data_IF_181277585379
#
_entry.id   IF_181277585379
#
_cell.length_a   1.000
_cell.length_b   1.000
_cell.length_c   1.000
_cell.angle_alpha   90.00
_cell.angle_beta   90.00
_cell.angle_gamma   90.00
#
_symmetry.space_group_name_H-M   'P 1'
#
loop_
_entity.id
_entity.type
_entity.pdbx_description
1 polymer ?
#
# COMPACT_ATOMS: atom_id res chain seq x y z
N UNK A 1 -16.08 -17.40 53.39
CA UNK A 1 -14.56 -17.41 52.41
C UNK A 1 -14.83 -16.96 50.87
N UNK A 2 -15.02 -15.64 50.86
CA UNK A 2 -14.42 -14.81 49.66
C UNK A 2 -13.13 -14.86 48.70
N UNK A 3 -13.27 -15.67 47.36
CA UNK A 3 -11.89 -15.48 46.57
C UNK A 3 -11.19 -13.85 46.75
N UNK A 4 -10.68 -13.49 47.49
CA UNK A 4 -9.49 -12.38 47.17
C UNK A 4 -9.23 -12.16 46.03
N UNK A 5 -9.74 -11.61 44.66
CA UNK A 5 -9.09 -11.16 43.35
C UNK A 5 -7.78 -10.38 43.62
N UNK A 6 -6.54 -10.82 43.58
CA UNK A 6 -5.39 -10.14 43.27
C UNK A 6 -5.79 -9.49 42.23
N UNK A 7 -5.14 -7.81 42.75
CA UNK A 7 -5.20 -7.04 41.43
C UNK A 7 -3.95 -7.71 40.40
N UNK A 8 -4.14 -7.05 39.12
CA UNK A 8 -3.24 -7.60 37.70
C UNK A 8 -1.86 -6.91 38.33
N UNK A 9 -0.91 -7.97 38.25
CA UNK A 9 0.56 -7.40 38.66
C UNK A 9 1.25 -6.62 38.18
N UNK A 10 1.50 -5.32 38.34
CA UNK A 10 2.00 -3.95 37.48
C UNK A 10 3.55 -4.65 36.41
N UNK A 11 3.08 -4.50 35.34
CA UNK A 11 4.02 -5.17 34.55
C UNK A 11 5.10 -4.25 35.11
N UNK A 12 6.43 -4.99 35.30
CA UNK A 12 7.88 -3.75 35.51
C UNK A 12 7.95 -3.82 34.09
N UNK A 13 8.08 -2.70 33.03
CA UNK A 13 8.82 -2.94 32.03
C UNK A 13 10.35 -2.75 32.04
N UNK A 14 10.76 -3.73 31.18
CA UNK A 14 12.06 -4.47 31.80
C UNK A 14 12.99 -3.17 31.05
N UNK A 15 13.97 -3.23 31.35
CA UNK A 15 15.22 -2.70 30.70
C UNK A 15 15.60 -1.77 29.63
N UNK A 16 15.41 -0.98 29.12
CA UNK A 16 16.02 0.05 28.54
C UNK A 16 17.05 -0.85 27.74
N UNK A 17 16.52 -1.33 26.62
CA UNK A 17 17.20 -1.45 25.44
C UNK A 17 18.03 -0.61 24.81
N UNK A 18 19.49 0.13 25.00
CA UNK A 18 20.06 0.83 24.02
C UNK A 18 20.18 0.44 22.49
N UNK A 19 19.33 1.66 22.11
CA UNK A 19 18.92 1.79 20.44
C UNK A 19 20.68 1.97 19.79
N UNK A 20 20.80 1.03 19.04
CA UNK A 20 22.27 1.18 18.28
C UNK A 20 21.89 2.29 17.25
N UNK A 21 20.79 2.37 16.53
CA UNK A 21 20.51 3.14 16.04
C UNK A 21 19.61 4.33 16.35
N UNK A 22 19.65 5.88 15.43
CA UNK A 22 19.31 6.92 15.89
C UNK A 22 17.79 6.92 15.70
N UNK A 23 17.36 6.57 16.78
CA UNK A 23 15.54 6.38 16.81
C UNK A 23 15.17 7.79 18.03
N UNK A 24 15.99 8.61 17.98
CA UNK A 24 15.32 9.56 18.65
C UNK A 24 14.34 10.56 18.06
N UNK A 25 13.34 11.54 18.08
CA UNK A 25 12.75 12.38 17.15
C UNK A 25 13.54 13.12 17.00
N UNK A 26 14.44 13.76 17.62
CA UNK A 26 15.02 14.75 16.85
C UNK A 26 16.16 14.59 15.42
N UNK A 27 16.92 13.35 15.96
CA UNK A 27 18.03 12.79 14.88
C UNK A 27 17.28 12.31 13.93
N UNK A 28 16.23 11.12 13.70
CA UNK A 28 15.55 11.36 12.36
C UNK A 28 14.62 12.64 11.86
N UNK A 29 14.48 13.70 12.52
CA UNK A 29 14.25 14.70 11.92
C UNK A 29 15.34 15.12 11.36
N UNK A 30 16.42 15.88 12.11
CA UNK A 30 18.04 16.12 11.27
C UNK A 30 18.16 15.14 10.19
N UNK A 31 18.04 13.39 9.97
CA UNK A 31 18.16 12.68 8.96
C UNK A 31 17.43 12.62 7.59
N UNK A 32 16.09 13.33 8.45
CA UNK A 32 15.01 13.63 7.24
C UNK A 32 15.17 15.06 6.07
N UNK A 33 15.78 16.10 6.66
CA UNK A 33 16.20 17.16 6.54
C UNK A 33 17.50 16.91 5.29
N UNK A 34 18.34 16.29 6.03
CA UNK A 34 19.60 16.42 4.97
C UNK A 34 18.90 15.05 3.61
N UNK A 35 18.41 13.92 4.24
CA UNK A 35 17.70 13.50 2.98
C UNK A 35 17.16 14.01 2.07
N UNK A 36 16.04 14.93 2.43
CA UNK A 36 15.40 15.90 2.02
C UNK A 36 16.07 16.70 0.98
N UNK A 37 17.53 17.57 1.44
CA UNK A 37 18.37 18.37 0.89
C UNK A 37 18.61 17.83 -0.35
N UNK A 38 19.54 16.76 0.01
CA UNK A 38 19.96 15.51 -1.00
C UNK A 38 18.89 15.78 -2.12
N UNK A 39 17.89 14.81 -2.19
CA UNK A 39 16.89 14.80 -3.04
C UNK A 39 16.42 16.18 -3.77
N UNK A 40 16.59 17.03 -2.93
CA UNK A 40 15.94 17.90 -4.23
C UNK A 40 16.93 19.15 -4.95
N UNK A 41 18.50 18.50 -4.25
CA UNK A 41 19.84 19.41 -5.24
C UNK A 41 19.72 18.59 -6.28
N UNK A 42 19.37 16.88 -6.18
CA UNK A 42 19.70 15.78 -7.21
C UNK A 42 18.70 16.08 -7.76
N UNK A 43 17.02 15.74 -7.71
CA UNK A 43 16.25 16.28 -8.58
C UNK A 43 15.44 17.57 -8.79
N UNK A 44 14.93 17.64 -9.77
CA UNK A 44 13.86 18.80 -10.12
C UNK A 44 12.51 18.16 -10.43
N UNK A 45 12.32 16.78 -10.37
CA UNK A 45 10.92 16.17 -10.11
C UNK A 45 10.77 15.07 -9.68
N UNK A 46 9.60 14.64 -9.03
CA UNK A 46 9.78 13.56 -8.37
C UNK A 46 8.42 12.92 -8.89
N UNK A 47 7.58 12.75 -9.97
CA UNK A 47 6.76 12.87 -10.24
C UNK A 47 6.33 10.64 -11.09
N UNK A 48 7.65 10.62 -11.69
CA UNK A 48 8.47 9.47 -12.25
C UNK A 48 9.36 8.79 -11.50
N UNK A 49 8.77 7.54 -9.88
CA UNK A 49 10.24 6.99 -9.33
C UNK A 49 11.15 6.62 -10.52
N UNK A 50 11.09 5.90 -11.94
CA UNK A 50 11.98 6.30 -12.35
C UNK A 50 13.17 6.71 -12.70
N UNK A 51 12.92 8.61 -12.71
CA UNK A 51 13.54 9.16 -12.61
C UNK A 51 13.96 10.03 -11.66
N UNK A 52 13.83 10.02 -11.02
CA UNK A 52 14.38 9.95 -9.50
C UNK A 52 15.69 9.16 -9.08
N UNK A 53 17.17 10.08 -9.18
CA UNK A 53 18.01 9.76 -8.92
C UNK A 53 18.60 9.73 -7.24
N UNK A 54 18.87 8.49 -6.80
CA UNK A 54 18.90 8.25 -5.47
C UNK A 54 20.85 8.00 -5.91
N UNK A 55 21.84 8.72 -6.12
CA UNK A 55 22.43 8.71 -5.36
C UNK A 55 22.91 9.26 -3.75
N UNK A 56 22.84 8.05 -2.51
CA UNK A 56 23.29 8.65 -1.56
C UNK A 56 24.84 9.02 -1.48
N UNK A 57 24.86 10.54 -0.81
CA UNK A 57 26.63 10.70 -0.59
C UNK A 57 26.85 10.15 0.35
N UNK A 58 28.05 9.97 0.54
CA UNK A 58 28.88 9.22 1.69
C UNK A 58 28.56 10.11 2.99
N UNK A 59 28.77 11.17 2.50
CA UNK A 59 28.36 12.30 3.84
C UNK A 59 26.75 12.21 4.64
N UNK A 60 26.00 11.21 4.24
CA UNK A 60 24.69 11.36 4.69
C UNK A 60 24.99 9.95 5.62
N UNK A 61 25.76 9.34 5.34
CA UNK A 61 26.07 8.26 6.79
C UNK A 61 27.36 8.57 7.49
N UNK A 62 28.25 9.67 7.94
CA UNK A 62 28.96 10.08 8.54
C UNK A 62 28.34 10.65 9.57
N UNK A 63 26.96 10.78 10.13
CA UNK A 63 26.55 11.49 11.34
C UNK A 63 27.42 10.22 12.51
N UNK A 64 27.64 9.45 12.11
CA UNK A 64 28.11 8.46 13.48
C UNK A 64 28.93 7.53 13.34
N UNK A 65 30.34 7.89 12.27
CA UNK A 65 31.35 6.72 11.70
C UNK A 65 32.40 6.86 12.59
N UNK A 66 32.46 7.67 13.61
CA UNK A 66 33.48 7.98 14.97
C UNK A 66 33.80 6.59 15.80
N UNK A 67 32.78 6.18 16.77
CA UNK A 67 32.05 5.51 17.19
C UNK A 67 31.75 3.60 17.68
N UNK A 68 32.57 3.14 16.91
CA UNK A 68 32.48 1.77 16.58
C UNK A 68 32.77 0.94 15.88
N UNK A 69 33.67 0.14 16.89
CA UNK A 69 34.41 -0.96 15.72
C UNK A 69 33.83 -2.21 15.48
N UNK A 70 32.74 -2.26 15.70
CA UNK A 70 31.72 -3.82 15.43
C UNK A 70 31.15 -3.37 13.94
N UNK A 71 31.43 -3.75 13.01
CA UNK A 71 30.92 -3.76 12.08
C UNK A 71 29.47 -4.61 11.80
N UNK A 72 28.72 -5.24 12.51
CA UNK A 72 27.53 -5.67 12.38
C UNK A 72 26.22 -4.12 12.65
N UNK A 73 27.17 -3.20 13.43
CA UNK A 73 26.53 -1.72 14.20
C UNK A 73 26.30 -0.99 13.19
N UNK A 74 27.53 -0.68 12.15
CA UNK A 74 27.70 0.21 11.42
C UNK A 74 26.80 -0.56 10.28
N UNK A 75 26.76 -1.69 9.89
CA UNK A 75 25.87 -1.94 8.80
C UNK A 75 23.96 -2.07 8.93
N UNK A 76 24.01 -2.28 10.61
CA UNK A 76 22.47 -1.51 10.68
C UNK A 76 21.93 -0.11 10.70
N UNK A 77 23.51 0.73 11.00
CA UNK A 77 23.35 1.89 11.15
C UNK A 77 22.75 2.07 9.46
N UNK A 78 23.86 1.84 8.56
CA UNK A 78 24.22 1.99 7.20
C UNK A 78 22.37 2.32 6.35
N UNK A 79 21.89 0.83 6.87
CA UNK A 79 20.19 0.10 6.57
C UNK A 79 19.27 1.14 6.73
N UNK A 80 19.63 1.34 8.46
CA UNK A 80 18.81 2.48 8.59
C UNK A 80 18.95 3.68 8.31
N UNK A 81 19.82 4.34 7.76
CA UNK A 81 19.67 5.62 7.42
C UNK A 81 19.27 5.26 5.80
N UNK A 82 19.71 4.58 5.13
CA UNK A 82 19.17 4.18 4.04
C UNK A 82 17.55 4.36 4.07
N UNK A 83 16.74 3.02 4.88
CA UNK A 83 15.83 3.02 4.55
C UNK A 83 14.94 4.50 4.94
N UNK A 84 15.65 5.73 5.93
CA UNK A 84 14.82 6.77 6.15
C UNK A 84 15.00 7.31 4.35
N UNK A 85 16.22 7.05 3.73
CA UNK A 85 16.11 7.96 2.76
C UNK A 85 15.04 7.53 1.76
N UNK A 86 14.92 6.43 1.79
CA UNK A 86 14.12 5.44 0.75
C UNK A 86 12.84 5.96 0.75
N UNK A 87 12.21 5.47 2.71
CA UNK A 87 11.21 6.69 2.76
C UNK A 87 10.63 8.13 2.20
N UNK A 88 11.60 8.72 2.60
CA UNK A 88 11.75 10.63 1.82
C UNK A 88 11.41 10.03 -0.17
N UNK A 89 11.85 9.02 -0.19
CA UNK A 89 11.96 9.01 -1.86
C UNK A 89 10.68 8.64 -1.79
N UNK A 90 9.69 8.21 -1.12
CA UNK A 90 8.18 7.04 -1.64
C UNK A 90 6.87 8.56 -1.31
N UNK A 91 7.47 9.38 0.15
CA UNK A 91 6.47 10.19 0.11
C UNK A 91 6.73 11.21 -0.77
N UNK A 92 7.62 11.57 -1.24
CA UNK A 92 7.94 12.93 -2.46
C UNK A 92 7.29 12.45 -3.64
N UNK A 93 7.61 10.96 -4.08
CA UNK A 93 6.90 10.42 -4.45
C UNK A 93 5.29 10.44 -5.08
N UNK A 94 4.73 10.10 -3.68
CA UNK A 94 3.46 9.95 -3.67
C UNK A 94 2.79 11.17 -3.87
N UNK A 95 3.23 12.26 -3.37
CA UNK A 95 3.28 13.80 -3.47
C UNK A 95 3.43 14.61 -4.64
N UNK A 96 3.85 14.24 -5.36
CA UNK A 96 4.50 14.63 -7.00
C UNK A 96 3.60 13.66 -7.69
N UNK A 97 3.19 12.63 -7.39
CA UNK A 97 2.56 11.90 -8.76
C UNK A 97 1.20 12.46 -8.92
N UNK A 98 0.55 12.98 -9.71
CA UNK A 98 -1.08 13.03 -9.94
C UNK A 98 -2.03 12.12 -9.48
N UNK A 99 -2.78 12.46 -8.64
CA UNK A 99 -3.86 11.83 -8.76
C UNK A 99 -4.19 10.98 -10.11
N UNK A 100 -3.60 9.80 -11.28
CA UNK A 100 -3.38 9.49 -12.46
C UNK A 100 -4.28 8.40 -11.76
N UNK A 101 -5.62 8.47 -11.89
CA UNK A 101 -5.99 7.38 -12.32
C UNK A 101 -6.76 7.69 -13.85
N UNK A 102 -5.48 7.19 -14.26
CA UNK A 102 -5.75 6.74 -16.05
C UNK A 102 -5.49 5.23 -15.79
N UNK A 103 -6.74 4.55 -15.73
CA UNK A 103 -6.26 2.64 -15.57
C UNK A 103 -5.79 2.14 -16.89
N UNK A 104 -5.18 1.49 -16.76
CA UNK A 104 -4.71 0.55 -17.90
C UNK A 104 -6.22 -0.95 -17.81
N UNK A 105 -7.36 0.34 -17.90
CA UNK A 105 -8.67 -0.51 -17.88
C UNK A 105 -8.94 -0.19 -19.26
N UNK A 106 -9.92 -1.58 -20.17
CA UNK A 106 -10.87 -0.65 -21.41
C UNK A 106 -11.64 0.43 -20.60
N UNK A 107 -11.94 1.16 -21.56
CA UNK A 107 -13.08 2.29 -21.48
C UNK A 107 -14.54 1.93 -20.95
N UNK A 108 -14.77 0.71 -20.86
CA UNK A 108 -16.13 -0.20 -20.63
C UNK A 108 -15.96 -0.62 -19.09
N UNK A 109 -14.76 -0.23 -18.70
CA UNK A 109 -14.45 -0.84 -17.02
C UNK A 109 -13.81 0.46 -16.16
N UNK A 110 -14.98 0.25 -15.01
CA UNK A 110 -14.95 1.66 -14.24
C UNK A 110 -13.67 1.68 -13.53
N UNK A 111 -12.89 2.79 -13.22
CA UNK A 111 -10.99 2.86 -13.20
C UNK A 111 -11.63 3.31 -11.63
N UNK A 112 -10.42 2.40 -11.18
CA UNK A 112 -10.49 1.84 -9.66
C UNK A 112 -9.37 3.06 -9.45
N UNK A 113 -10.23 4.14 -8.26
CA UNK A 113 -9.28 5.06 -7.69
C UNK A 113 -7.76 4.50 -6.61
N UNK A 114 -6.84 4.26 -7.25
CA UNK A 114 -5.53 4.01 -6.34
C UNK A 114 -5.40 4.70 -5.46
N UNK A 115 -5.97 5.09 -4.36
CA UNK A 115 -5.79 5.67 -3.11
C UNK A 115 -4.43 5.81 -2.97
N UNK A 116 -4.13 7.24 -2.73
CA UNK A 116 -3.06 7.50 -2.27
C UNK A 116 -3.12 6.96 -0.60
N UNK A 117 -1.68 6.54 -0.23
CA UNK A 117 -1.91 5.92 1.21
C UNK A 117 -1.65 6.62 1.97
N UNK A 118 -0.62 7.56 1.96
CA UNK A 118 -0.06 9.04 2.93
C UNK A 118 -0.57 10.05 2.45
N UNK A 119 -1.00 10.58 1.17
CA UNK A 119 -1.09 11.80 0.91
C UNK A 119 -2.17 11.44 0.50
N UNK A 120 -2.95 12.65 0.99
CA UNK A 120 -4.47 12.95 0.15
C UNK A 120 -4.71 14.26 0.15
N UNK A 121 -4.00 15.31 -0.49
CA UNK A 121 -4.00 16.81 -0.64
C UNK A 121 -3.91 16.97 -2.02
N UNK A 122 -4.02 18.20 -2.48
CA UNK A 122 -3.65 18.79 -3.38
C UNK A 122 -1.96 19.59 -3.28
N UNK A 123 -0.61 19.37 -4.26
CA UNK A 123 0.22 19.13 -4.18
C UNK A 123 0.76 20.64 -3.35
N UNK A 124 1.67 20.34 -2.33
CA UNK A 124 1.58 21.65 -1.88
C UNK A 124 2.93 22.64 -2.63
N UNK A 125 2.16 24.16 -2.49
CA UNK A 125 3.50 24.62 -3.23
C UNK A 125 4.80 25.73 -2.73
N UNK A 126 4.75 25.33 -1.42
CA UNK A 126 6.06 25.42 -0.69
C UNK A 126 7.12 24.54 -0.28
N UNK A 127 8.21 24.22 -0.55
CA UNK A 127 9.26 22.86 -0.04
C UNK A 127 9.09 23.02 1.16
N UNK A 128 8.75 24.04 2.16
CA UNK A 128 8.90 24.10 3.17
C UNK A 128 7.37 23.19 4.50
N UNK A 129 6.55 23.48 3.08
CA UNK A 129 5.46 22.57 3.68
C UNK A 129 5.55 21.10 3.10
N UNK A 130 6.46 20.75 2.37
CA UNK A 130 6.55 19.41 1.99
C UNK A 130 7.42 18.80 2.53
N UNK A 131 8.20 19.60 3.65
CA UNK A 131 9.43 18.96 4.64
C UNK A 131 8.82 18.27 5.98
N UNK A 132 8.07 19.63 6.20
CA UNK A 132 7.52 19.46 7.55
C UNK A 132 6.52 18.09 7.18
N UNK A 133 6.07 17.97 6.44
CA UNK A 133 4.89 17.25 6.03
C UNK A 133 5.60 15.62 6.13
N UNK A 134 6.55 15.68 5.43
CA UNK A 134 7.05 14.70 4.98
C UNK A 134 7.68 13.96 6.35
N UNK A 135 8.72 15.03 7.10
CA UNK A 135 8.86 14.73 8.54
C UNK A 135 8.22 14.20 9.57
N UNK A 136 6.58 15.08 9.65
CA UNK A 136 5.81 14.61 10.13
C UNK A 136 5.50 13.01 9.93
N UNK A 137 4.89 12.59 8.64
CA UNK A 137 5.07 11.14 8.17
C UNK A 137 5.55 10.18 8.56
N UNK A 138 7.22 10.30 8.53
CA UNK A 138 7.94 9.77 8.76
C UNK A 138 8.11 9.61 10.47
N UNK A 139 8.10 10.63 10.98
CA UNK A 139 7.87 10.37 12.58
C UNK A 139 6.38 9.42 13.40
N UNK A 140 5.27 9.77 12.37
CA UNK A 140 4.18 8.90 12.36
C UNK A 140 4.51 7.45 12.23
N UNK A 141 4.85 7.36 10.70
CA UNK A 141 5.52 6.00 10.67
C UNK A 141 6.61 4.86 11.76
N UNK A 142 7.51 5.59 12.25
CA UNK A 142 7.90 5.18 13.08
C UNK A 142 7.83 5.03 14.42
N UNK A 143 6.38 5.66 14.73
CA UNK A 143 5.74 5.62 16.10
C UNK A 143 6.23 6.63 17.50
N UNK A 144 7.62 7.95 16.27
CA UNK A 144 8.35 8.74 17.07
C UNK A 144 7.57 9.97 17.50
N UNK A 145 6.13 9.88 16.78
CA UNK A 145 5.56 11.23 17.23
C UNK A 145 4.86 11.25 18.41
N UNK A 146 4.68 12.30 19.39
CA UNK A 146 3.95 12.49 20.37
C UNK A 146 2.36 11.98 20.47
N UNK A 147 1.86 12.19 19.67
CA UNK A 147 0.70 11.22 18.87
C UNK A 147 0.85 9.95 18.73
N UNK A 148 1.45 9.31 19.83
CA UNK A 148 1.11 7.88 19.95
C UNK A 148 -0.25 7.60 19.67
N UNK A 149 -0.67 6.59 18.81
CA UNK A 149 -1.88 6.29 18.67
C UNK A 149 -2.10 5.57 20.12
N UNK A 150 -2.45 6.37 21.02
CA UNK A 150 -2.17 6.24 22.37
C UNK A 150 -2.98 5.26 22.88
N UNK A 151 -2.79 4.12 22.84
CA UNK A 151 -3.44 2.85 23.52
C UNK A 151 -4.14 3.24 24.83
N UNK A 152 -3.68 4.17 25.81
CA UNK A 152 -4.53 5.45 26.54
C UNK A 152 -5.95 5.92 26.08
N UNK A 153 -6.09 6.39 24.89
CA UNK A 153 -7.67 6.46 24.51
C UNK A 153 -8.21 5.59 23.86
N UNK A 154 -7.48 4.24 24.04
CA UNK A 154 -8.01 2.49 23.91
C UNK A 154 -8.65 1.93 25.58
N UNK A 155 -7.84 2.99 26.57
CA UNK A 155 -8.82 2.64 27.43
C UNK A 155 -9.89 3.62 27.08
N UNK A 156 -10.69 3.21 26.70
CA UNK A 156 -12.28 2.99 27.00
C UNK A 156 -12.30 2.77 28.45
N UNK A 157 -12.68 3.85 28.89
CA UNK A 157 -13.47 4.14 30.21
C UNK A 157 -14.32 3.11 30.13
N UNK A 158 -13.88 1.93 31.02
CA UNK A 158 -15.54 0.75 30.93
C UNK A 158 -16.24 0.73 31.80
N UNK A 159 -16.62 2.19 31.22
CA UNK A 159 -17.84 2.75 32.08
C UNK A 159 -18.88 3.95 31.50
N UNK A 160 -18.36 4.40 29.98
CA UNK A 160 -19.18 4.91 29.35
C UNK A 160 -19.79 5.25 28.18
N UNK A 161 -20.75 5.52 27.78
CA UNK A 161 -21.38 4.93 26.62
C UNK A 161 -20.46 5.55 25.29
N UNK A 162 -20.19 6.65 25.98
CA UNK A 162 -19.29 7.31 24.82
C UNK A 162 -18.04 7.09 24.11
N UNK A 163 -17.69 5.84 24.90
CA UNK A 163 -16.55 5.30 24.61
C UNK A 163 -16.50 4.13 23.65
N UNK A 164 -17.63 3.26 23.86
CA UNK A 164 -17.99 2.46 22.73
C UNK A 164 -18.09 3.46 21.40
N UNK A 165 -19.08 4.17 21.39
CA UNK A 165 -19.55 4.85 20.28
C UNK A 165 -18.43 5.33 19.38
N UNK A 166 -16.78 5.86 19.94
CA UNK A 166 -15.84 6.18 19.38
C UNK A 166 -15.16 5.19 18.89
N UNK A 167 -15.08 3.89 19.50
CA UNK A 167 -14.06 2.44 19.11
C UNK A 167 -15.31 2.20 17.82
N UNK A 168 -16.16 2.26 17.96
CA UNK A 168 -17.59 1.63 16.91
C UNK A 168 -16.75 2.67 15.54
N UNK A 169 -16.99 3.95 15.83
CA UNK A 169 -16.23 4.86 14.31
C UNK A 169 -15.27 4.87 13.98
N UNK A 170 -13.78 4.26 14.70
CA UNK A 170 -12.90 4.41 14.33
C UNK A 170 -12.99 2.79 13.65
N UNK A 171 -13.17 2.19 14.65
CA UNK A 171 -13.75 0.27 13.38
C UNK A 171 -14.59 1.01 12.11
N UNK A 172 -15.28 1.13 12.07
CA UNK A 172 -15.78 1.38 11.20
C UNK A 172 -15.32 2.60 10.13
N UNK A 173 -14.36 2.98 10.54
CA UNK A 173 -12.92 4.04 9.59
C UNK A 173 -12.77 3.11 9.11
N UNK A 174 -11.76 2.32 9.58
CA UNK A 174 -11.05 1.50 9.51
C UNK A 174 -11.03 0.44 8.58
N UNK A 175 -12.14 -0.46 8.77
CA UNK A 175 -13.17 -1.32 8.19
C UNK A 175 -13.20 -0.86 6.78
N UNK A 176 -13.88 0.29 6.69
CA UNK A 176 -14.00 0.96 5.09
C UNK A 176 -12.73 1.43 4.13
N UNK A 177 -11.93 1.82 5.11
CA UNK A 177 -10.64 1.63 4.36
C UNK A 177 -10.05 1.12 3.96
N UNK A 178 -10.17 -0.51 4.37
CA UNK A 178 -9.65 -1.84 4.06
C UNK A 178 -10.41 -2.85 3.64
N UNK A 179 -11.97 -3.03 3.45
CA UNK A 179 -12.47 -3.25 2.77
C UNK A 179 -12.76 -3.48 1.37
N UNK A 180 -12.58 -1.96 0.77
CA UNK A 180 -12.15 -1.75 -0.79
C UNK A 180 -11.00 -3.32 -1.13
N UNK A 181 -10.10 -3.51 -0.56
CA UNK A 181 -8.88 -4.05 -0.74
C UNK A 181 -8.73 -5.93 -0.65
N UNK A 182 -9.83 -5.75 0.59
CA UNK A 182 -9.75 -7.44 1.00
C UNK A 182 -10.33 -8.27 0.35
N UNK A 183 -11.16 -7.78 -0.88
CA UNK A 183 -11.89 -8.97 -2.02
C UNK A 183 -12.02 -8.05 -2.92
N UNK A 184 -10.96 -8.87 -4.05
CA UNK A 184 -11.33 -8.09 -5.39
C UNK A 184 -12.07 -9.14 -6.31
N UNK A 185 -13.61 -9.05 -5.94
CA UNK A 185 -14.41 -10.17 -6.69
C UNK A 185 -14.50 -9.80 -8.51
N UNK A 186 -13.85 -8.91 -9.01
CA UNK A 186 -14.20 -8.62 -10.10
C UNK A 186 -12.87 -9.57 -10.98
N UNK A 187 -11.81 -9.85 -10.73
CA UNK A 187 -11.31 -10.21 -11.59
C UNK A 187 -11.70 -11.88 -11.80
N UNK A 188 -12.50 -12.19 -10.46
CA UNK A 188 -13.05 -13.77 -10.73
C UNK A 188 -13.96 -14.00 -11.69
N UNK A 189 -14.80 -12.67 -11.58
CA UNK A 189 -16.20 -12.52 -11.92
C UNK A 189 -16.11 -12.75 -13.45
N UNK A 190 -15.02 -11.27 -14.07
CA UNK A 190 -14.66 -11.52 -15.22
C UNK A 190 -14.19 -13.07 -15.74
N UNK A 191 -13.33 -13.30 -15.36
CA UNK A 191 -12.96 -15.05 -15.51
C UNK A 191 -14.00 -16.06 -15.92
N UNK A 192 -15.21 -15.92 -15.36
CA UNK A 192 -16.40 -16.94 -14.60
C UNK A 192 -16.83 -16.26 -15.94
N UNK A 193 -17.35 -15.14 -16.73
CA UNK A 193 -17.84 -14.43 -17.65
C UNK A 193 -17.51 -15.25 -18.91
N UNK A 194 -16.04 -14.90 -18.85
CA UNK A 194 -15.37 -15.48 -20.35
C UNK A 194 -15.84 -17.35 -20.05
N UNK A 195 -15.39 -17.54 -19.31
CA UNK A 195 -15.74 -19.00 -19.00
C UNK A 195 -16.90 -19.43 -19.65
N UNK A 196 -17.65 -18.77 -19.32
CA UNK A 196 -19.57 -19.09 -19.39
C UNK A 196 -19.30 -18.43 -21.41
N UNK A 197 -18.41 -17.16 -21.29
CA UNK A 197 -18.95 -17.11 -22.81
C UNK A 197 -18.69 -18.44 -23.84
N UNK A 198 -17.10 -18.50 -23.46
CA UNK A 198 -16.36 -19.39 -24.59
C UNK A 198 -17.21 -20.80 -24.48
N UNK A 199 -17.89 -21.36 -23.17
CA UNK A 199 -19.11 -22.53 -23.26
C UNK A 199 -19.94 -22.34 -24.33
N UNK A 200 -20.85 -21.02 -24.57
CA UNK A 200 -22.23 -20.72 -25.18
C UNK A 200 -21.34 -20.46 -26.65
N UNK A 201 -20.18 -20.02 -26.42
CA UNK A 201 -20.20 -20.16 -27.74
C UNK A 201 -19.42 -21.47 -28.89
N UNK A 202 -18.77 -22.31 -28.13
CA UNK A 202 -17.92 -23.75 -28.35
C UNK A 202 -19.70 -24.78 -28.65
N UNK A 203 -20.39 -23.85 -28.29
CA UNK A 203 -21.61 -24.77 -28.40
C UNK A 203 -22.44 -24.50 -29.18
N UNK A 204 -22.68 -23.07 -29.80
CA UNK A 204 -23.36 -22.61 -30.72
C UNK A 204 -22.70 -23.00 -32.12
N UNK A 205 -21.17 -23.00 -32.00
CA UNK A 205 -20.28 -24.02 -33.02
C UNK A 205 -20.86 -25.05 -33.38
N UNK A 206 -20.45 -26.39 -32.42
CA UNK A 206 -20.98 -27.41 -32.63
C UNK A 206 -22.23 -27.75 -32.94
N UNK A 207 -23.71 -26.89 -32.54
CA UNK A 207 -24.93 -27.04 -33.14
C UNK A 207 -25.29 -26.57 -34.68
N UNK A 208 -23.99 -25.48 -34.75
CA UNK A 208 -24.20 -25.18 -36.41
C UNK A 208 -23.52 -26.57 -36.90
N UNK A 209 -22.36 -26.38 -36.87
CA UNK A 209 -21.47 -27.59 -37.47
C UNK A 209 -22.17 -28.62 -37.79
N UNK A 210 -22.97 -29.25 -37.13
CA UNK A 210 -23.84 -30.44 -36.79
C UNK A 210 -25.19 -30.35 -37.93
N UNK A 211 -25.50 -29.20 -37.99
CA UNK A 211 -26.79 -28.85 -38.66
C UNK A 211 -26.31 -28.64 -40.14
N UNK A 212 -25.19 -27.88 -40.49
CA UNK A 212 -24.49 -27.79 -41.30
C UNK A 212 -24.27 -29.26 -42.49
N UNK A 213 -23.49 -30.30 -41.66
CA UNK A 213 -23.55 -31.47 -41.54
C UNK A 213 -24.87 -31.99 -42.27
N UNK A 214 -25.58 -31.86 -41.43
CA UNK A 214 -27.26 -33.01 -41.71
C UNK A 214 -27.25 -32.42 -42.82
N UNK A 215 -27.20 -30.59 -43.45
CA UNK A 215 -28.00 -30.18 -44.34
C UNK A 215 -27.01 -30.96 -45.59
N UNK A 216 -25.85 -31.13 -45.58
CA UNK A 216 -25.14 -31.85 -46.60
C UNK A 216 -25.27 -33.04 -46.56
N UNK A 217 -25.09 -33.98 -45.74
CA UNK A 217 -25.60 -34.85 -45.84
C UNK A 217 -26.95 -35.32 -46.04
N UNK A 218 -27.76 -34.64 -46.40
CA UNK A 218 -29.17 -34.82 -47.05
C UNK A 218 -29.29 -34.46 -48.12
N UNK A 219 -28.55 -33.61 -48.68
CA UNK A 219 -28.47 -33.03 -50.46
C UNK A 219 -27.58 -34.14 -50.72
N UNK A 220 -26.41 -35.12 -50.22
CA UNK A 220 -25.86 -35.98 -50.87
C UNK A 220 -26.87 -37.18 -51.07
N UNK A 221 -27.54 -37.54 -49.78
CA UNK A 221 -28.73 -38.42 -50.05
C UNK A 221 -29.35 -38.32 -51.75
N UNK A 222 -30.04 -37.05 -51.55
CA UNK A 222 -30.72 -36.52 -52.75
C UNK A 222 -30.35 -36.69 -54.06
N UNK A 223 -28.83 -35.88 -54.41
CA UNK A 223 -28.54 -36.48 -55.39
C UNK A 223 -27.88 -37.93 -55.83
N UNK A 224 -27.88 -38.61 -54.72
CA UNK A 224 -27.52 -39.93 -54.98
C UNK A 224 -29.03 -41.56 -55.83
N UNK A 225 -29.69 -40.35 -54.97
CA UNK A 225 -31.60 -40.76 -55.42
C UNK A 225 -31.58 -40.54 -56.99
N UNK A 226 -31.52 -39.44 -57.20
CA UNK A 226 -31.87 -38.67 -58.24
C UNK A 226 -31.09 -39.43 -59.73
N UNK A 227 -29.73 -39.96 -59.18
CA UNK A 227 -28.76 -40.95 -60.33
C UNK A 227 -28.93 -42.15 -60.62
N UNK A 228 -30.23 -42.41 -59.80
CA UNK A 228 -30.19 -44.38 -59.72
C UNK A 228 -31.89 -44.07 -60.65
N UNK A 229 -32.93 -43.34 -61.47
CA UNK A 229 -33.43 -43.38 -61.99
C UNK A 229 -33.09 -43.34 -63.96
#
# INVERSE_FOLDING_TARGET
>A
DEPRIESPRKIVIEEQVKSFVPHTREQVIELCHEALRILFDQNTDFSNRSAIKCQIPNSYFTYDQQDSDDENIRHSRHAYCQMIFDLCIELLHEMYTENVQLSTYPEWQKTKLVSKRFYRGNKPENRHFIEQFIQTKILEILNLNTRQITYSKWRISNGTRNGKEKFETVLDEEIRRTESQWINYDDDCIQLKFDIADSILDRLIQETLIECLDVVDRRFFFSSNSTRL
#
